data_IF_196899566866
#
_entry.id   IF_196899566866
#
_cell.length_a   1.000
_cell.length_b   1.000
_cell.length_c   1.000
_cell.angle_alpha   90.00
_cell.angle_beta   90.00
_cell.angle_gamma   90.00
#
_symmetry.space_group_name_H-M   'P 1'
#
loop_
_entity.id
_entity.type
_entity.pdbx_description
1 polymer ?
#
# COMPACT_ATOMS: atom_id res chain seq x y z
N UNK A 1 -4.09 -12.80 28.73
CA UNK A 1 -3.44 -14.04 28.36
C UNK A 1 -2.94 -14.31 27.10
N UNK A 2 -1.26 -14.49 27.14
CA UNK A 2 -0.46 -13.82 26.42
C UNK A 2 -0.44 -15.01 24.89
N UNK A 3 -1.11 -15.08 23.50
CA UNK A 3 -0.91 -15.95 22.87
C UNK A 3 0.48 -16.39 22.55
N UNK A 4 0.68 -17.73 22.24
CA UNK A 4 1.91 -18.33 21.79
C UNK A 4 2.15 -17.90 20.88
N UNK A 5 3.20 -16.99 20.93
CA UNK A 5 4.32 -16.94 19.65
C UNK A 5 5.06 -17.93 19.37
N UNK A 6 4.95 -18.09 18.45
CA UNK A 6 5.43 -19.58 17.35
C UNK A 6 7.06 -19.08 17.28
N UNK A 7 7.77 -19.47 18.09
CA UNK A 7 9.28 -19.37 18.40
C UNK A 7 9.59 -20.44 17.20
N UNK A 8 10.83 -19.89 16.68
CA UNK A 8 12.05 -20.59 15.45
C UNK A 8 11.72 -20.96 14.11
N UNK A 9 11.81 -20.03 13.47
CA UNK A 9 12.46 -20.63 12.41
C UNK A 9 14.13 -19.70 12.81
N UNK A 10 15.36 -20.34 12.16
CA UNK A 10 16.30 -19.94 12.98
C UNK A 10 16.47 -18.79 12.10
N UNK A 11 17.36 -18.12 13.23
CA UNK A 11 17.58 -16.73 12.68
C UNK A 11 19.00 -17.10 11.46
N UNK A 12 18.86 -16.18 10.47
CA UNK A 12 19.61 -16.06 9.27
C UNK A 12 21.05 -16.44 9.98
N UNK A 13 21.66 -15.35 11.33
CA UNK A 13 23.04 -15.76 11.85
C UNK A 13 23.11 -16.90 12.41
N UNK A 14 22.53 -17.58 13.07
CA UNK A 14 22.19 -19.35 13.77
C UNK A 14 22.49 -20.31 11.53
N UNK A 15 21.85 -19.60 10.94
CA UNK A 15 22.45 -20.87 9.70
C UNK A 15 23.37 -20.00 9.11
N UNK A 16 24.04 -18.89 9.41
CA UNK A 16 25.80 -18.34 8.92
C UNK A 16 26.22 -18.88 9.84
N UNK A 17 26.57 -19.18 10.37
CA UNK A 17 27.25 -19.47 12.33
C UNK A 17 27.41 -21.02 11.44
N UNK A 18 26.61 -21.70 11.17
CA UNK A 18 26.24 -23.10 10.71
C UNK A 18 26.93 -23.29 9.66
N UNK A 19 26.64 -22.58 8.95
CA UNK A 19 27.15 -22.61 7.08
C UNK A 19 29.20 -22.12 7.28
N UNK A 20 29.57 -21.82 8.31
CA UNK A 20 30.59 -21.34 8.46
C UNK A 20 31.53 -21.58 9.36
N UNK A 21 30.79 -22.67 10.16
CA UNK A 21 31.67 -23.76 11.00
C UNK A 21 31.69 -24.79 9.85
N UNK A 22 31.08 -25.53 8.72
CA UNK A 22 30.95 -26.51 8.01
C UNK A 22 32.01 -26.01 6.88
N UNK A 23 31.98 -25.11 6.26
CA UNK A 23 32.81 -24.52 5.30
C UNK A 23 33.61 -23.32 4.98
N UNK A 24 34.88 -23.62 6.44
CA UNK A 24 35.11 -22.42 6.75
C UNK A 24 36.05 -21.84 5.93
N UNK A 25 36.93 -22.57 5.26
CA UNK A 25 37.88 -22.17 3.94
C UNK A 25 37.50 -21.60 2.96
N UNK A 26 36.87 -22.11 2.66
CA UNK A 26 36.12 -21.84 0.95
C UNK A 26 35.20 -19.88 1.40
N UNK A 27 34.82 -19.98 2.87
CA UNK A 27 34.12 -18.72 2.97
C UNK A 27 35.12 -17.46 3.32
N UNK A 28 36.28 -18.14 3.94
CA UNK A 28 37.47 -17.35 4.26
C UNK A 28 37.88 -17.04 2.60
N UNK A 29 38.13 -17.87 1.80
CA UNK A 29 38.62 -17.65 0.74
C UNK A 29 37.78 -16.81 -0.52
N UNK A 30 36.33 -16.95 -0.19
CA UNK A 30 35.61 -15.88 -0.95
C UNK A 30 35.78 -14.30 -0.53
N UNK A 31 35.79 -14.04 1.24
CA UNK A 31 35.47 -12.91 2.18
C UNK A 31 36.54 -12.30 1.56
N UNK A 32 38.16 -13.24 1.61
CA UNK A 32 39.56 -12.59 1.31
C UNK A 32 39.52 -12.00 0.02
N UNK A 33 38.75 -12.70 -1.02
CA UNK A 33 39.24 -11.98 -2.15
C UNK A 33 38.15 -11.16 -2.41
N UNK A 34 36.88 -10.88 -2.15
CA UNK A 34 36.29 -9.85 -1.98
C UNK A 34 36.82 -8.58 -1.33
N UNK A 35 37.19 -9.14 -0.08
CA UNK A 35 38.76 -7.56 0.35
C UNK A 35 39.24 -7.14 -0.54
N UNK A 36 40.25 -8.27 -0.99
CA UNK A 36 41.05 -8.38 -2.44
C UNK A 36 41.04 -7.23 -3.44
N UNK A 37 39.45 -7.15 -3.54
CA UNK A 37 39.25 -6.56 -4.38
C UNK A 37 39.05 -4.61 -3.62
N UNK A 38 39.83 -4.62 -2.93
CA UNK A 38 39.24 -3.33 -2.05
C UNK A 38 38.55 -2.75 -1.18
N UNK A 39 38.24 -1.56 -0.46
CA UNK A 39 37.18 -0.70 -0.80
C UNK A 39 35.89 -0.37 -1.26
N UNK A 40 34.89 -0.50 -1.77
CA UNK A 40 33.55 -0.91 -2.23
C UNK A 40 32.20 -1.11 -2.52
N UNK A 41 31.54 -1.41 -2.87
CA UNK A 41 30.65 -1.86 -2.91
C UNK A 41 29.99 -2.97 -4.67
N UNK A 42 29.91 -4.34 -3.78
CA UNK A 42 29.60 -5.25 -4.62
C UNK A 42 28.43 -5.26 -5.14
N UNK A 43 27.84 -5.66 -6.04
CA UNK A 43 26.54 -6.15 -7.02
C UNK A 43 26.40 -7.45 -6.76
N UNK A 44 25.21 -8.21 -6.80
CA UNK A 44 24.72 -9.56 -6.65
C UNK A 44 25.84 -10.28 -7.96
N UNK A 45 25.32 -9.96 -9.17
CA UNK A 45 26.40 -10.18 -10.22
C UNK A 45 27.68 -10.32 -9.83
N UNK A 46 28.33 -9.90 -9.16
CA UNK A 46 29.77 -9.52 -9.33
C UNK A 46 29.60 -10.69 -8.19
N UNK A 47 28.80 -10.56 -6.86
CA UNK A 47 28.87 -11.48 -5.39
C UNK A 47 28.87 -13.01 -5.78
N UNK A 48 28.39 -13.49 -7.30
CA UNK A 48 28.24 -14.73 -7.54
C UNK A 48 29.33 -14.87 -8.78
N UNK A 49 29.66 -13.92 -9.30
CA UNK A 49 30.71 -15.06 -10.20
C UNK A 49 31.95 -14.84 -9.38
N UNK A 50 32.39 -14.22 -8.28
CA UNK A 50 33.35 -14.56 -7.25
C UNK A 50 32.99 -15.72 -6.76
N UNK A 51 32.30 -16.46 -5.98
CA UNK A 51 31.82 -17.51 -5.85
C UNK A 51 31.90 -18.61 -6.82
N UNK A 52 31.40 -18.15 -7.94
CA UNK A 52 31.62 -19.06 -9.33
C UNK A 52 32.89 -19.50 -9.29
N UNK A 53 33.99 -18.75 -9.46
CA UNK A 53 35.41 -18.62 -10.18
C UNK A 53 35.81 -19.70 -9.11
N UNK A 54 35.12 -19.72 -7.15
CA UNK A 54 35.88 -20.61 -6.34
C UNK A 54 35.41 -22.04 -6.57
N UNK A 55 33.91 -22.11 -6.79
CA UNK A 55 33.80 -23.05 -7.45
C UNK A 55 34.23 -24.24 -8.36
N UNK A 56 34.65 -23.68 -9.45
CA UNK A 56 35.37 -24.17 -10.32
C UNK A 56 36.61 -24.84 -10.34
N UNK A 57 37.52 -23.55 -9.43
CA UNK A 57 38.74 -24.30 -8.97
C UNK A 57 38.74 -25.89 -7.94
N UNK A 58 37.98 -25.58 -7.13
CA UNK A 58 37.44 -26.81 -6.12
C UNK A 58 36.41 -27.36 -6.27
N UNK A 59 36.06 -28.19 -7.67
CA UNK A 59 34.61 -28.99 -7.82
C UNK A 59 34.15 -29.69 -6.97
N UNK A 60 34.82 -30.36 -6.12
CA UNK A 60 34.39 -31.70 -4.74
C UNK A 60 33.49 -31.15 -3.73
N UNK A 61 33.89 -29.71 -3.25
CA UNK A 61 33.43 -29.46 -1.99
C UNK A 61 32.27 -28.12 -1.87
N UNK A 62 32.54 -27.65 -2.44
CA UNK A 62 31.05 -26.38 -2.56
C UNK A 62 29.70 -26.74 -2.85
N UNK A 63 29.09 -27.92 -2.92
CA UNK A 63 27.66 -27.80 -3.73
C UNK A 63 26.90 -28.00 -2.07
N UNK A 64 27.38 -26.97 -1.28
CA UNK A 64 26.55 -26.28 0.13
C UNK A 64 25.91 -25.21 -0.52
N UNK A 65 24.38 -25.67 -0.67
CA UNK A 65 22.80 -25.06 -1.35
C UNK A 65 22.74 -23.93 -0.33
N UNK A 66 23.08 -24.33 1.00
CA UNK A 66 22.53 -23.26 1.84
C UNK A 66 23.62 -21.96 1.79
N UNK A 67 25.15 -21.30 1.53
CA UNK A 67 25.37 -20.25 1.51
C UNK A 67 25.30 -19.87 0.01
N UNK A 68 25.42 -21.07 -0.99
CA UNK A 68 24.97 -20.21 -2.67
C UNK A 68 24.03 -19.65 -2.22
N UNK A 69 22.37 -19.77 -2.09
CA UNK A 69 21.06 -19.58 -1.76
C UNK A 69 21.17 -17.73 -0.60
N UNK A 70 22.45 -18.33 0.20
CA UNK A 70 21.87 -16.79 0.64
C UNK A 70 22.98 -15.69 0.36
N UNK A 71 24.17 -16.03 -0.74
CA UNK A 71 24.61 -15.11 -2.19
C UNK A 71 23.84 -14.81 -2.54
N UNK A 72 22.69 -15.88 -3.71
CA UNK A 72 21.64 -14.96 -4.37
C UNK A 72 20.55 -13.79 -3.68
N UNK A 73 20.29 -14.24 -2.41
CA UNK A 73 19.50 -13.41 -1.79
C UNK A 73 20.26 -12.18 -1.48
N UNK A 74 21.23 -12.22 -1.25
CA UNK A 74 22.03 -10.85 -1.30
C UNK A 74 21.86 -9.97 -2.19
N UNK A 75 21.11 -8.38 -1.88
CA UNK A 75 21.72 -7.48 -2.84
C UNK A 75 22.21 -6.51 -3.04
N UNK A 76 23.49 -6.26 -1.92
CA UNK A 76 24.80 -5.78 -1.97
C UNK A 76 25.52 -6.09 -1.02
N UNK A 77 26.90 -6.13 -0.66
CA UNK A 77 27.79 -6.21 -0.12
C UNK A 77 28.61 -5.04 0.05
N UNK A 78 29.44 -5.06 0.96
CA UNK A 78 29.96 -3.57 1.39
C UNK A 78 30.90 -3.88 2.11
N UNK A 79 32.34 -3.45 1.15
CA UNK A 79 33.91 -4.29 2.00
C UNK A 79 34.30 -2.69 2.48
N UNK A 80 34.03 -2.55 3.64
CA UNK A 80 35.19 -1.67 4.77
C UNK A 80 36.11 -2.49 5.13
N UNK A 81 37.52 -2.82 4.94
CA UNK A 81 38.06 -3.83 5.62
C UNK A 81 38.08 -3.50 6.95
N UNK A 82 38.32 -4.42 8.38
CA UNK A 82 38.13 -5.76 7.85
C UNK A 82 37.14 -6.71 8.28
N UNK A 83 36.05 -5.53 8.03
CA UNK A 83 34.87 -5.85 8.10
C UNK A 83 34.21 -5.97 6.16
N UNK A 84 32.78 -7.01 5.97
CA UNK A 84 32.11 -7.05 4.64
C UNK A 84 30.78 -7.34 5.43
N UNK A 85 29.76 -5.75 5.06
CA UNK A 85 28.55 -6.10 5.18
C UNK A 85 27.73 -6.28 4.55
N UNK A 86 26.63 -7.51 4.53
CA UNK A 86 25.46 -7.72 3.40
C UNK A 86 23.88 -7.61 3.40
N UNK A 87 23.50 -7.25 2.82
CA UNK A 87 21.97 -7.07 3.00
C UNK A 87 21.27 -7.91 2.01
N UNK A 88 20.50 -9.09 2.78
CA UNK A 88 20.56 -9.89 2.23
C UNK A 88 18.70 -9.89 2.39
N UNK A 89 17.76 -10.21 0.87
CA UNK A 89 16.83 -10.07 0.96
C UNK A 89 16.32 -11.53 0.94
N UNK A 90 15.64 -12.45 2.08
CA UNK A 90 15.27 -13.34 2.32
C UNK A 90 13.84 -13.49 1.44
N UNK A 91 12.90 -12.24 1.39
CA UNK A 91 11.67 -12.61 0.27
C UNK A 91 11.61 -11.01 0.39
N UNK A 92 10.16 -11.17 -0.55
CA UNK A 92 9.87 -9.25 -1.13
C UNK A 92 9.26 -8.81 0.37
N UNK A 93 9.81 -7.51 0.58
CA UNK A 93 9.51 -6.90 1.90
C UNK A 93 10.45 -7.71 3.35
N UNK A 94 11.23 -8.33 3.11
CA UNK A 94 12.12 -9.23 4.20
C UNK A 94 13.62 -8.80 3.97
N UNK A 95 14.06 -7.96 5.18
CA UNK A 95 15.41 -7.90 4.76
C UNK A 95 16.13 -8.17 6.13
N UNK A 96 17.42 -8.77 6.25
CA UNK A 96 18.06 -8.86 7.36
C UNK A 96 19.93 -8.29 6.86
N UNK A 97 20.27 -8.10 7.82
CA UNK A 97 21.53 -7.33 7.52
C UNK A 97 22.86 -8.02 8.91
N UNK A 98 23.59 -8.75 8.15
CA UNK A 98 25.06 -8.84 8.90
C UNK A 98 26.33 -8.29 8.43
N UNK A 99 26.90 -8.44 9.47
CA UNK A 99 28.58 -8.00 8.85
C UNK A 99 30.05 -9.36 8.97
N UNK A 100 30.63 -9.20 8.46
CA UNK A 100 31.24 -10.19 8.59
C UNK A 100 33.31 -9.72 8.62
N UNK A 101 33.14 -10.46 9.94
CA UNK A 101 35.07 -9.45 10.10
C UNK A 101 35.64 -11.06 9.29
N UNK A 102 36.92 -10.18 8.22
CA UNK A 102 37.18 -11.38 7.27
C UNK A 102 38.22 -12.24 7.88
N UNK A 103 39.14 -11.62 9.28
CA UNK A 103 39.79 -12.08 9.38
C UNK A 103 39.70 -13.20 10.65
N UNK A 104 38.72 -12.87 11.92
CA UNK A 104 37.82 -13.78 12.42
C UNK A 104 36.85 -14.31 12.32
N UNK A 105 36.23 -14.05 11.02
CA UNK A 105 35.57 -14.77 10.98
C UNK A 105 33.90 -15.00 11.82
N UNK A 106 34.23 -14.18 12.06
CA UNK A 106 33.04 -13.52 13.19
C UNK A 106 31.54 -13.13 12.60
N UNK A 107 30.40 -13.74 12.64
CA UNK A 107 29.27 -12.77 12.22
C UNK A 107 28.66 -12.10 12.95
N UNK A 108 28.11 -10.88 12.61
CA UNK A 108 27.12 -10.23 13.80
C UNK A 108 26.17 -9.81 12.77
N UNK A 109 24.96 -9.54 13.18
CA UNK A 109 23.70 -9.11 12.74
C UNK A 109 23.68 -7.63 13.32
N UNK A 110 23.16 -6.94 12.37
CA UNK A 110 23.14 -5.43 12.38
C UNK A 110 22.17 -4.40 12.35
N UNK A 111 21.68 -3.78 12.69
CA UNK A 111 20.64 -2.91 12.54
C UNK A 111 20.35 -2.34 11.07
N UNK A 112 19.58 -1.82 11.03
CA UNK A 112 18.95 -1.15 9.80
C UNK A 112 20.07 0.38 9.56
N UNK A 113 20.16 1.48 11.12
CA UNK A 113 21.06 2.73 11.17
C UNK A 113 22.56 1.89 11.28
N UNK A 114 22.99 1.06 11.71
CA UNK A 114 24.36 0.15 11.24
C UNK A 114 24.82 0.21 10.63
N UNK A 115 24.05 -0.84 9.22
CA UNK A 115 24.39 -1.43 8.29
C UNK A 115 24.17 0.16 6.82
N UNK A 116 23.53 1.57 7.69
CA UNK A 116 23.73 2.57 6.80
C UNK A 116 24.52 3.54 6.97
N UNK A 117 25.32 3.35 8.15
CA UNK A 117 26.60 3.86 8.94
C UNK A 117 27.72 3.52 8.06
N UNK A 118 27.82 2.05 7.68
CA UNK A 118 28.44 1.51 6.84
C UNK A 118 28.98 1.88 5.76
N UNK A 119 28.18 2.19 4.96
CA UNK A 119 27.89 3.00 3.96
C UNK A 119 28.43 4.24 3.87
N UNK A 120 27.89 4.80 4.87
CA UNK A 120 28.16 6.16 5.04
C UNK A 120 30.04 6.47 4.98
N UNK A 121 29.68 5.53 6.15
CA UNK A 121 31.54 5.16 6.02
C UNK A 121 32.59 5.01 5.09
N UNK A 122 32.03 4.18 4.16
CA UNK A 122 32.47 3.75 3.10
C UNK A 122 32.76 5.09 2.02
N UNK A 123 31.83 6.06 2.00
CA UNK A 123 31.87 7.71 1.08
C UNK A 123 33.01 8.72 1.94
N UNK A 124 32.35 8.60 3.32
CA UNK A 124 32.85 9.86 4.26
C UNK A 124 34.34 9.64 5.30
N UNK A 125 34.81 8.22 5.23
CA UNK A 125 35.20 8.16 6.34
C UNK A 125 34.41 7.47 7.66
N UNK A 126 35.53 7.76 8.49
CA UNK A 126 34.93 7.54 9.81
C UNK A 126 34.77 9.26 10.54
N UNK A 127 33.31 9.42 10.73
CA UNK A 127 32.61 11.01 11.13
C UNK A 127 32.16 10.83 12.16
N UNK A 128 32.17 11.58 13.38
CA UNK A 128 32.20 11.35 14.80
C UNK A 128 30.66 11.93 14.97
N UNK A 129 29.34 12.40 14.24
CA UNK A 129 29.03 13.07 14.23
C UNK A 129 27.76 12.16 15.09
N UNK A 130 28.05 12.14 16.44
CA UNK A 130 26.34 11.39 16.97
C UNK A 130 24.93 11.88 16.81
N UNK A 131 24.74 12.95 15.94
CA UNK A 131 23.32 13.65 15.69
C UNK A 131 22.50 13.90 14.13
N UNK A 132 23.38 12.38 13.59
CA UNK A 132 22.81 12.77 12.25
C UNK A 132 21.41 11.66 12.33
N UNK A 133 20.42 13.35 11.60
CA UNK A 133 18.98 13.03 10.91
C UNK A 133 19.20 11.77 10.65
N UNK A 134 18.37 10.91 11.32
CA UNK A 134 17.82 9.57 11.02
C UNK A 134 15.84 9.71 10.84
N UNK A 135 15.19 9.09 9.65
CA UNK A 135 13.77 9.15 9.35
C UNK A 135 13.74 8.07 9.62
N UNK A 136 12.63 7.96 10.54
CA UNK A 136 12.36 6.88 11.52
C UNK A 136 10.68 6.84 11.24
N UNK A 137 9.56 6.24 10.11
CA UNK A 137 8.01 6.09 9.98
C UNK A 137 7.03 4.96 10.45
N UNK A 138 8.26 4.11 11.26
CA UNK A 138 7.79 2.59 11.90
C UNK A 138 6.61 2.95 12.72
N UNK A 139 7.14 4.06 13.88
CA UNK A 139 6.15 4.23 14.73
C UNK A 139 5.09 5.24 14.68
N UNK A 140 5.25 5.92 13.66
CA UNK A 140 4.09 6.75 13.08
C UNK A 140 2.96 5.34 12.20
N UNK A 141 2.99 4.61 11.99
CA UNK A 141 2.06 3.89 11.49
C UNK A 141 1.75 2.62 12.30
N UNK A 142 2.29 2.27 13.29
CA UNK A 142 2.06 1.52 14.73
C UNK A 142 0.30 1.11 14.49
N UNK A 143 -0.48 2.22 14.71
CA UNK A 143 -1.84 2.31 14.49
C UNK A 143 -2.79 1.19 13.38
N UNK A 144 -1.43 1.21 12.04
CA UNK A 144 -2.34 0.14 11.20
C UNK A 144 -1.97 -0.92 11.29
N UNK A 145 -2.87 -2.08 11.34
CA UNK A 145 -1.80 -3.46 10.86
C UNK A 145 -1.09 -4.24 10.15
N UNK A 146 -0.26 -4.74 9.51
CA UNK A 146 0.75 -4.72 8.33
C UNK A 146 0.50 -6.14 7.62
N UNK A 147 0.10 -6.15 6.86
CA UNK A 147 0.03 -7.88 6.07
C UNK A 147 1.59 -8.44 6.30
N UNK A 148 1.83 -9.31 6.59
CA UNK A 148 3.02 -10.23 6.75
C UNK A 148 3.13 -11.07 5.03
N UNK A 149 1.96 -11.39 4.46
CA UNK A 149 1.82 -12.84 3.13
C UNK A 149 2.41 -11.35 1.87
N UNK A 150 3.44 -12.01 1.50
CA UNK A 150 3.89 -11.36 0.72
C UNK A 150 3.01 -10.97 -0.90
N UNK A 151 1.80 -11.67 -0.83
CA UNK A 151 0.75 -12.11 -1.89
C UNK A 151 -0.25 -10.76 -1.89
N UNK A 152 0.22 -9.99 -0.34
CA UNK A 152 -1.08 -9.48 -0.05
C UNK A 152 -0.62 -7.67 -0.52
N UNK A 153 0.69 -7.49 -1.14
CA UNK A 153 1.66 -6.68 -1.90
C UNK A 153 0.88 -6.35 -2.72
N UNK A 154 0.40 -4.61 -2.86
CA UNK A 154 -0.42 -4.15 -3.72
C UNK A 154 -1.87 -4.58 -3.58
N UNK A 155 -2.22 -5.18 -2.77
CA UNK A 155 -3.94 -5.38 -2.33
C UNK A 155 -4.20 -4.94 -0.79
N UNK A 156 -3.84 -3.74 -0.58
CA UNK A 156 -4.16 -2.91 0.81
C UNK A 156 -5.28 -2.32 0.85
N UNK A 157 -6.27 -2.54 -0.26
CA UNK A 157 -7.27 -2.22 0.23
C UNK A 157 -8.25 -3.64 0.54
N UNK A 158 -7.98 -4.38 0.06
CA UNK A 158 -8.92 -5.73 0.49
C UNK A 158 -8.70 -6.17 2.09
N UNK A 159 -7.29 -5.36 2.44
CA UNK A 159 -6.72 -5.77 4.09
C UNK A 159 -7.41 -5.08 4.67
N UNK A 160 -7.15 -3.74 4.37
CA UNK A 160 -8.23 -2.54 5.18
C UNK A 160 -9.40 -2.71 5.31
N UNK A 161 -10.22 -3.50 4.07
CA UNK A 161 -11.52 -3.86 4.01
C UNK A 161 -12.36 -5.25 5.23
N UNK A 162 -11.30 -6.11 5.36
CA UNK A 162 -11.54 -6.95 6.38
C UNK A 162 -10.94 -6.61 7.36
N UNK A 163 -9.72 -5.46 7.72
CA UNK A 163 -9.80 -4.85 8.94
C UNK A 163 -11.03 -4.13 9.48
N UNK A 164 -11.48 -3.63 8.67
CA UNK A 164 -12.35 -2.84 9.18
C UNK A 164 -14.30 -3.27 9.00
N UNK A 165 -14.14 -4.16 8.37
CA UNK A 165 -15.41 -5.05 8.73
C UNK A 165 -15.52 -5.98 10.02
N UNK A 166 -14.03 -6.82 10.23
CA UNK A 166 -14.00 -7.27 11.41
C UNK A 166 -13.74 -6.28 12.99
N UNK A 167 -13.65 -5.15 12.86
CA UNK A 167 -13.42 -4.01 13.76
C UNK A 167 -14.83 -3.60 14.08
N UNK A 168 -15.71 -3.28 12.48
CA UNK A 168 -17.58 -2.66 12.80
C UNK A 168 -18.20 -4.32 13.76
N UNK A 169 -17.63 -5.40 13.26
CA UNK A 169 -18.69 -6.33 13.94
C UNK A 169 -18.70 -6.87 15.47
N UNK A 170 -16.84 -6.82 15.81
CA UNK A 170 -16.90 -6.84 16.94
C UNK A 170 -17.07 -5.09 17.99
N UNK A 171 -17.44 -4.37 17.53
CA UNK A 171 -17.40 -2.75 18.52
C UNK A 171 -18.84 -2.67 17.68
N UNK A 172 -19.80 -2.67 17.79
CA UNK A 172 -21.33 -1.40 17.26
C UNK A 172 -20.96 -0.60 17.26
N UNK A 173 -20.16 0.71 18.06
CA UNK A 173 -19.90 1.89 18.44
C UNK A 173 -19.18 2.42 17.53
N UNK A 174 -18.05 1.14 16.65
CA UNK A 174 -17.57 1.80 15.63
C UNK A 174 -18.06 1.91 14.19
N UNK A 175 -19.45 1.66 14.28
CA UNK A 175 -20.27 2.18 12.96
C UNK A 175 -20.46 3.47 12.97
N UNK A 176 -20.69 4.19 14.12
CA UNK A 176 -21.12 5.66 14.57
C UNK A 176 -20.15 6.27 13.63
N UNK A 177 -18.62 6.64 13.33
CA UNK A 177 -18.27 7.12 12.01
C UNK A 177 -18.44 6.71 10.70
N UNK A 178 -19.47 5.62 10.63
CA UNK A 178 -19.95 5.54 9.00
C UNK A 178 -21.42 6.37 9.15
N UNK A 179 -21.95 6.32 10.31
CA UNK A 179 -23.20 7.16 9.88
C UNK A 179 -22.87 9.03 10.17
N UNK A 180 -22.18 9.18 10.56
CA UNK A 180 -21.63 10.58 10.47
C UNK A 180 -21.18 11.09 9.50
N UNK A 181 -20.53 10.26 8.91
CA UNK A 181 -19.83 10.34 7.28
C UNK A 181 -21.16 10.09 6.42
N UNK A 182 -22.15 9.29 6.37
CA UNK A 182 -23.16 9.33 5.84
C UNK A 182 -23.76 10.92 5.83
N UNK A 183 -24.03 11.52 6.88
CA UNK A 183 -24.82 13.01 7.33
C UNK A 183 -24.04 14.06 7.17
N UNK A 184 -22.88 14.18 7.62
CA UNK A 184 -22.37 14.97 6.81
C UNK A 184 -21.67 15.08 5.31
N UNK A 185 -22.17 14.39 4.23
CA UNK A 185 -22.38 14.32 3.19
C UNK A 185 -22.91 14.86 2.52
N UNK A 186 -22.48 16.19 2.05
CA UNK A 186 -22.58 17.53 1.22
C UNK A 186 -21.93 17.64 -0.30
N UNK A 187 -22.66 17.99 -1.07
CA UNK A 187 -22.05 18.72 -2.37
C UNK A 187 -22.55 19.80 -2.98
N UNK A 188 -21.99 21.13 -2.99
CA UNK A 188 -22.37 22.51 -3.60
C UNK A 188 -23.83 23.17 -2.75
N UNK A 189 -23.62 22.51 -1.40
CA UNK A 189 -24.82 22.80 -0.10
C UNK A 189 -26.17 22.09 -0.38
N UNK A 190 -25.78 21.10 -1.11
CA UNK A 190 -27.17 19.97 -1.09
C UNK A 190 -26.47 18.65 -0.24
N UNK A 191 -27.39 18.27 0.56
CA UNK A 191 -27.28 17.54 1.79
C UNK A 191 -27.55 16.02 0.39
N UNK A 192 -26.87 14.90 0.79
CA UNK A 192 -27.18 13.77 0.18
C UNK A 192 -26.63 12.60 1.16
N UNK A 193 -27.72 11.63 0.89
CA UNK A 193 -27.89 10.18 1.85
C UNK A 193 -28.37 10.66 2.79
N UNK A 194 -27.78 10.88 3.98
CA UNK A 194 -28.65 11.59 5.21
C UNK A 194 -29.31 12.30 5.59
N UNK A 195 -31.00 12.99 6.13
CA UNK A 195 -30.03 14.27 6.54
C UNK A 195 -30.30 14.42 8.51
N UNK A 196 -30.36 15.57 9.04
CA UNK A 196 -29.91 15.84 10.65
C UNK A 196 -31.51 15.17 11.28
N UNK A 197 -32.59 14.10 10.74
CA UNK A 197 -34.04 13.85 11.57
C UNK A 197 -32.72 11.86 12.34
N UNK A 198 -31.97 11.59 11.47
CA UNK A 198 -31.11 10.66 12.01
C UNK A 198 -30.04 11.38 12.55
N UNK A 199 -29.92 10.88 13.95
CA UNK A 199 -28.80 11.20 14.98
C UNK A 199 -28.07 9.78 15.58
N UNK A 200 -28.76 8.38 15.20
CA UNK A 200 -28.12 7.57 15.82
C UNK A 200 -28.25 6.25 15.38
N UNK A 201 -27.20 4.87 15.73
CA UNK A 201 -27.59 4.09 14.54
C UNK A 201 -28.95 4.00 14.87
N UNK A 202 -29.89 3.31 15.82
CA UNK A 202 -30.96 2.67 16.34
C UNK A 202 -32.24 3.65 15.15
N UNK A 203 -32.26 4.97 15.24
CA UNK A 203 -32.72 5.59 14.22
C UNK A 203 -33.08 5.14 13.06
N UNK A 204 -31.23 5.13 12.65
CA UNK A 204 -31.10 4.74 11.60
C UNK A 204 -31.45 3.31 10.71
N UNK A 205 -31.27 2.45 11.37
CA UNK A 205 -31.66 1.31 11.08
C UNK A 205 -33.28 1.44 10.98
N UNK A 206 -34.04 1.83 11.92
CA UNK A 206 -35.48 1.78 12.01
C UNK A 206 -35.63 2.52 10.32
N UNK A 207 -34.76 3.52 9.97
CA UNK A 207 -35.35 4.23 8.76
C UNK A 207 -35.25 3.59 7.81
N UNK A 208 -34.25 3.04 7.41
CA UNK A 208 -33.95 1.75 6.64
C UNK A 208 -34.66 0.63 6.49
N UNK A 209 -35.16 -0.13 7.23
CA UNK A 209 -36.12 -0.82 7.65
C UNK A 209 -37.77 -0.49 7.32
N UNK A 210 -37.91 0.80 7.06
CA UNK A 210 -39.08 1.56 6.63
C UNK A 210 -39.03 1.96 5.08
N UNK A 211 -37.84 2.47 4.77
CA UNK A 211 -37.81 2.53 3.34
C UNK A 211 -37.38 1.43 2.48
N UNK A 212 -36.86 0.27 3.12
CA UNK A 212 -36.99 -1.18 2.34
C UNK A 212 -38.65 -1.93 2.47
N UNK A 213 -39.31 -1.90 3.02
CA UNK A 213 -40.83 -1.98 3.42
C UNK A 213 -41.28 -1.41 2.15
N UNK A 214 -41.32 -0.21 1.97
CA UNK A 214 -41.79 0.93 1.42
C UNK A 214 -41.50 0.37 -0.26
N UNK A 215 -40.46 0.48 -0.02
CA UNK A 215 -39.68 0.21 -1.67
C UNK A 215 -40.10 -1.20 -2.03
N UNK A 216 -40.14 -2.08 -1.67
CA UNK A 216 -40.49 -3.39 -2.27
C UNK A 216 -42.45 -3.56 -2.53
N UNK A 217 -43.14 -1.92 -2.53
CA UNK A 217 -44.49 -1.87 -2.88
C UNK A 217 -44.19 -1.36 -4.44
N UNK A 218 -43.33 -0.76 -4.75
CA UNK A 218 -43.28 0.11 -5.66
C UNK A 218 -42.71 -0.88 -6.59
N UNK A 219 -42.80 -0.81 -8.02
CA UNK A 219 -42.43 -1.29 -9.08
C UNK A 219 -40.72 -1.17 -8.91
N UNK A 220 -39.89 -1.85 -9.65
CA UNK A 220 -38.20 -1.60 -9.72
C UNK A 220 -37.74 -0.23 -10.51
N UNK A 221 -38.16 -0.08 -11.64
CA UNK A 221 -37.84 0.66 -12.87
C UNK A 221 -38.47 2.29 -12.37
N UNK A 222 -39.26 2.36 -11.18
CA UNK A 222 -39.61 3.72 -10.42
C UNK A 222 -38.87 4.75 -10.28
N UNK A 223 -38.77 6.06 -10.87
CA UNK A 223 -37.49 6.59 -10.50
C UNK A 223 -37.79 7.03 -9.22
N UNK A 224 -36.62 7.90 -8.78
CA UNK A 224 -36.16 8.33 -7.21
C UNK A 224 -37.03 9.48 -7.15
N UNK A 225 -37.19 10.00 -7.95
CA UNK A 225 -38.12 11.65 -8.04
C UNK A 225 -39.89 11.80 -7.58
N UNK A 226 -40.42 10.37 -8.11
CA UNK A 226 -41.55 9.49 -8.05
C UNK A 226 -41.66 9.50 -6.09
N UNK A 227 -40.87 8.93 -5.28
CA UNK A 227 -40.65 8.85 -3.83
C UNK A 227 -39.65 9.66 -2.72
N UNK A 228 -39.48 10.57 -3.79
CA UNK A 228 -38.34 11.34 -2.97
C UNK A 228 -38.87 12.39 -1.72
N UNK A 229 -39.89 12.91 -2.23
CA UNK A 229 -40.88 13.31 -0.66
C UNK A 229 -40.67 12.67 0.40
N UNK A 230 -41.66 11.63 0.44
CA UNK A 230 -41.57 10.36 0.97
C UNK A 230 -40.15 9.98 1.42
N UNK A 231 -38.80 10.10 1.08
CA UNK A 231 -37.89 9.83 1.49
C UNK A 231 -37.07 10.56 2.44
N UNK A 232 -37.43 11.71 1.88
CA UNK A 232 -37.23 13.41 2.73
C UNK A 232 -37.78 13.20 4.30
N UNK A 233 -38.84 12.63 4.69
CA UNK A 233 -39.61 13.23 5.43
C UNK A 233 -38.88 12.10 6.61
N UNK A 234 -38.50 10.74 6.04
CA UNK A 234 -38.34 10.10 6.93
C UNK A 234 -36.76 10.22 7.09
N UNK A 235 -35.94 10.81 6.76
CA UNK A 235 -34.28 11.34 7.12
C UNK A 235 -33.32 11.00 5.68
N UNK A 236 -34.20 10.25 4.59
CA UNK A 236 -33.52 9.70 3.33
C UNK A 236 -33.61 10.87 2.09
N UNK A 237 -32.21 11.49 2.12
CA UNK A 237 -31.49 11.88 0.61
C UNK A 237 -31.36 12.32 0.14
N UNK A 238 -30.96 12.42 -1.52
CA UNK A 238 -30.60 11.72 -2.59
C UNK A 238 -29.04 10.90 -2.58
N UNK A 239 -29.00 9.93 -3.98
CA UNK A 239 -27.37 9.09 -3.65
C UNK A 239 -27.28 8.61 -3.62
N UNK A 240 -28.77 7.37 -3.57
CA UNK A 240 -29.29 6.23 -3.10
C UNK A 240 -29.10 5.03 -4.44
N UNK A 241 -29.74 5.72 -5.42
CA UNK A 241 -29.97 5.33 -6.61
C UNK A 241 -30.54 6.42 -7.74
N UNK A 242 -30.71 6.13 -8.89
CA UNK A 242 -31.98 6.73 -9.51
C UNK A 242 -33.28 5.86 -9.68
N UNK A 243 -33.11 4.94 -9.14
CA UNK A 243 -34.84 4.20 -9.62
C UNK A 243 -35.14 3.05 -8.18
N UNK A 244 -36.18 3.00 -7.99
CA UNK A 244 -36.52 1.59 -6.62
C UNK A 244 -35.64 0.79 -6.21
N UNK A 245 -34.78 -0.25 -7.50
CA UNK A 245 -34.37 -1.05 -7.19
C UNK A 245 -32.94 -1.01 -7.39
N UNK A 246 -32.66 0.07 -7.28
CA UNK A 246 -31.02 0.59 -6.93
C UNK A 246 -31.17 1.37 -5.47
N UNK A 247 -31.95 1.81 -5.47
CA UNK A 247 -32.27 2.06 -4.13
C UNK A 247 -32.56 1.00 -2.91
N UNK A 248 -33.15 0.56 -3.21
CA UNK A 248 -33.46 -0.89 -2.80
C UNK A 248 -32.17 -1.37 -2.58
N UNK A 249 -31.12 -2.05 -3.66
CA UNK A 249 -30.25 -2.60 -3.23
C UNK A 249 -28.99 -1.89 -2.10
N UNK A 250 -29.10 -0.49 -2.41
CA UNK A 250 -28.14 0.06 -1.54
C UNK A 250 -28.83 0.23 0.08
N UNK A 251 -29.97 0.61 0.05
CA UNK A 251 -30.33 0.08 1.66
C UNK A 251 -30.05 -1.03 2.09
N UNK A 252 -30.23 -2.42 1.43
CA UNK A 252 -30.17 -3.28 1.99
C UNK A 252 -28.58 -3.76 2.28
N UNK A 253 -27.91 -3.64 1.31
CA UNK A 253 -26.21 -3.23 1.40
C UNK A 253 -26.17 -2.30 3.08
N UNK A 254 -26.38 -1.71 3.22
CA UNK A 254 -26.47 -0.77 4.65
C UNK A 254 -26.82 -1.78 5.33
N UNK A 255 -27.81 -2.19 5.53
CA UNK A 255 -28.72 -3.05 6.36
C UNK A 255 -27.84 -4.26 6.95
N UNK A 256 -27.32 -4.90 6.05
CA UNK A 256 -26.53 -5.90 6.52
C UNK A 256 -25.23 -5.61 6.98
N UNK A 257 -24.51 -4.11 6.70
CA UNK A 257 -23.49 -3.81 7.09
C UNK A 257 -23.78 -3.53 9.00
N UNK A 258 -25.07 -3.27 8.79
CA UNK A 258 -25.80 -2.80 10.36
C UNK A 258 -25.94 -4.01 11.35
N UNK A 259 -26.03 -4.87 10.26
CA UNK A 259 -26.21 -6.60 11.31
C UNK A 259 -25.08 -7.38 11.33
N UNK A 260 -24.68 -7.42 10.26
CA UNK A 260 -23.54 -8.68 10.10
C UNK A 260 -22.33 -8.19 9.12
N UNK A 261 -21.57 -6.99 9.47
CA UNK A 261 -20.69 -6.59 8.35
C UNK A 261 -19.44 -7.36 7.83
N UNK A 262 -19.17 -8.02 6.55
CA UNK A 262 -18.54 -8.23 5.72
C UNK A 262 -17.28 -6.94 4.87
N UNK A 263 -16.29 -7.78 4.64
CA UNK A 263 -15.35 -7.05 3.07
C UNK A 263 -16.10 -6.50 2.11
N UNK A 264 -16.80 -7.45 1.37
CA UNK A 264 -17.16 -7.43 -0.24
C UNK A 264 -18.06 -6.64 0.32
N UNK A 265 -19.43 -6.77 1.13
CA UNK A 265 -20.64 -5.78 1.43
C UNK A 265 -19.81 -4.05 1.22
N UNK A 266 -18.83 -4.01 2.40
CA UNK A 266 -18.43 -2.94 2.77
C UNK A 266 -17.68 -2.21 1.15
N UNK A 267 -17.17 -3.09 0.74
CA UNK A 267 -16.27 -2.15 -0.48
C UNK A 267 -17.66 -2.17 -1.47
N UNK A 268 -18.19 -2.64 -1.99
CA UNK A 268 -19.57 -2.25 -2.51
C UNK A 268 -20.33 -1.28 -2.18
N UNK A 269 -20.30 -1.18 -1.15
CA UNK A 269 -20.95 0.23 -0.41
C UNK A 269 -20.61 0.97 -0.69
N UNK A 270 -19.66 1.35 0.10
CA UNK A 270 -18.32 2.51 0.29
C UNK A 270 -18.13 2.81 -1.66
N UNK A 271 -17.67 1.93 -1.87
CA UNK A 271 -17.55 2.83 -3.60
C UNK A 271 -18.59 2.59 -4.31
N UNK A 272 -20.27 2.41 -3.57
CA UNK A 272 -21.25 3.08 -4.45
C UNK A 272 -21.32 4.55 -4.58
N UNK A 273 -21.16 4.93 -2.65
CA UNK A 273 -21.32 6.08 -2.20
C UNK A 273 -21.11 7.17 -3.13
N UNK A 274 -21.69 8.52 -3.60
CA UNK A 274 -21.52 9.13 -4.42
C UNK A 274 -20.76 10.07 -3.98
N UNK A 275 -18.96 10.02 -3.70
CA UNK A 275 -18.19 11.13 -3.61
C UNK A 275 -17.33 11.93 -4.40
N UNK A 276 -17.02 11.63 -5.96
CA UNK A 276 -15.41 11.89 -6.21
C UNK A 276 -16.74 12.49 -7.54
N UNK A 277 -16.54 14.09 -7.16
CA UNK A 277 -17.09 15.21 -8.23
C UNK A 277 -15.96 16.12 -9.12
N UNK A 278 -15.52 16.48 -8.17
CA UNK A 278 -14.29 17.07 -8.75
C UNK A 278 -13.03 16.32 -8.11
N UNK A 279 -12.63 16.51 -9.19
CA UNK A 279 -10.70 15.91 -9.27
C UNK A 279 -9.57 16.88 -9.62
N UNK A 280 -8.55 16.40 -9.05
CA UNK A 280 -7.18 17.32 -9.06
C UNK A 280 -6.09 16.97 -9.22
N UNK A 281 -5.72 16.73 -11.04
CA UNK A 281 -4.42 15.80 -11.12
C UNK A 281 -3.14 16.60 -11.27
N UNK A 282 -2.20 16.27 -10.40
CA UNK A 282 -0.68 17.17 -10.52
C UNK A 282 0.17 16.81 -11.21
N UNK A 283 0.59 17.30 -12.12
CA UNK A 283 1.84 17.33 -13.23
C UNK A 283 2.50 18.29 -13.56
N UNK A 284 3.68 18.85 -12.88
CA UNK A 284 4.08 20.22 -12.20
C UNK A 284 5.32 19.44 -13.57
N UNK A 285 5.85 19.14 -13.50
CA UNK A 285 7.38 19.06 -14.99
C UNK A 285 6.84 18.55 -16.26
N UNK A 286 7.57 18.54 -17.07
CA UNK A 286 7.69 18.78 -18.74
C UNK A 286 6.33 19.26 -19.10
N UNK A 287 6.66 19.20 -20.13
CA UNK A 287 5.68 19.74 -21.16
C UNK A 287 4.27 19.20 -21.37
N UNK A 288 3.20 19.43 -20.71
CA UNK A 288 1.77 18.68 -20.45
C UNK A 288 0.76 19.27 -21.74
N UNK A 289 1.06 18.99 -22.80
CA UNK A 289 0.03 19.09 -23.92
C UNK A 289 -0.60 18.00 -24.94
N UNK A 290 -2.01 18.01 -25.36
CA UNK A 290 -2.14 17.16 -26.30
C UNK A 290 -1.85 16.67 -27.49
N UNK A 291 -0.87 17.62 -27.97
CA UNK A 291 -0.30 17.04 -29.35
C UNK A 291 1.28 18.13 -29.35
N UNK A 292 2.34 17.65 -30.30
CA UNK A 292 3.28 18.12 -30.32
C UNK A 292 4.67 18.20 -29.39
N UNK A 293 4.24 17.88 -27.69
CA UNK A 293 5.45 17.82 -26.85
C UNK A 293 5.58 16.41 -26.70
N UNK A 294 5.24 15.49 -27.10
CA UNK A 294 6.15 14.05 -26.88
C UNK A 294 7.67 13.90 -27.86
N UNK A 295 8.26 13.51 -26.63
CA UNK A 295 9.87 13.92 -27.04
C UNK A 295 10.48 15.04 -26.30
N UNK A 296 10.31 15.60 -25.88
CA UNK A 296 10.78 16.72 -24.72
C UNK A 296 10.96 16.73 -23.81
N UNK A 297 12.38 17.38 -23.55
CA UNK A 297 12.93 17.09 -22.04
C UNK A 297 11.39 17.36 -21.04
N UNK A 298 11.77 15.98 -20.36
CA UNK A 298 10.63 15.67 -19.10
C UNK A 298 9.28 15.21 -19.64
N UNK A 299 9.34 14.92 -21.01
CA UNK A 299 8.08 14.64 -21.49
C UNK A 299 7.42 13.61 -22.28
N UNK A 300 6.96 12.54 -21.47
CA UNK A 300 6.58 11.10 -22.10
C UNK A 300 5.54 10.47 -21.58
N UNK A 301 6.01 9.08 -21.31
CA UNK A 301 4.58 7.89 -20.99
C UNK A 301 3.60 8.98 -19.99
N UNK A 302 4.13 9.71 -18.73
CA UNK A 302 3.63 10.03 -18.16
C UNK A 302 2.33 10.95 -18.55
N UNK A 303 2.56 12.12 -19.60
CA UNK A 303 1.24 13.06 -20.52
C UNK A 303 0.13 11.84 -21.02
N UNK A 304 0.95 11.05 -21.73
CA UNK A 304 0.22 9.99 -22.35
C UNK A 304 -0.45 9.02 -21.74
N UNK A 305 -0.43 8.83 -20.25
CA UNK A 305 -1.27 8.07 -18.98
C UNK A 305 -2.19 9.09 -18.96
N UNK A 306 -1.77 10.26 -18.22
CA UNK A 306 -2.84 11.28 -17.89
C UNK A 306 -3.62 11.25 -18.64
N UNK A 307 -3.38 11.91 -19.88
CA UNK A 307 -4.58 11.65 -20.92
C UNK A 307 -5.34 10.57 -21.72
N UNK A 308 -4.84 9.38 -21.22
CA UNK A 308 -5.49 8.34 -21.68
C UNK A 308 -6.74 8.05 -19.89
N UNK A 309 -6.06 8.29 -19.06
CA UNK A 309 -6.78 8.16 -17.37
C UNK A 309 -7.84 9.14 -17.23
N UNK A 310 -8.09 10.45 -17.93
CA UNK A 310 -8.69 11.43 -17.69
C UNK A 310 -10.52 11.59 -17.90
N UNK A 311 -10.54 10.77 -19.46
CA UNK A 311 -11.59 10.50 -20.39
C UNK A 311 -12.35 8.95 -19.60
N UNK A 312 -11.38 8.30 -19.36
CA UNK A 312 -11.78 7.09 -18.72
C UNK A 312 -12.23 7.18 -17.05
N UNK A 313 -11.62 8.18 -16.59
CA UNK A 313 -12.29 8.49 -15.23
C UNK A 313 -13.26 9.17 -15.19
N UNK A 314 -13.58 10.24 -16.18
CA UNK A 314 -14.71 10.88 -16.40
C UNK A 314 -16.19 10.25 -17.09
N UNK A 315 -15.74 9.22 -17.86
CA UNK A 315 -17.39 8.45 -18.09
C UNK A 315 -17.40 7.56 -16.74
N UNK A 316 -16.63 6.87 -16.20
CA UNK A 316 -17.10 5.83 -14.90
C UNK A 316 -18.08 7.15 -13.82
N UNK A 317 -16.80 8.58 -13.61
CA UNK A 317 -17.62 9.05 -12.98
C UNK A 317 -19.28 9.92 -13.41
N UNK A 318 -19.19 9.70 -14.35
CA UNK A 318 -20.60 10.88 -15.10
C UNK A 318 -21.67 9.32 -15.45
N UNK A 319 -21.47 8.28 -15.20
CA UNK A 319 -22.25 7.08 -14.67
C UNK A 319 -22.49 6.72 -13.24
N UNK A 320 -21.76 6.43 -12.82
CA UNK A 320 -21.98 6.63 -11.12
C UNK A 320 -22.80 7.65 -10.92
N UNK A 321 -22.65 9.36 -11.33
CA UNK A 321 -22.85 10.17 -10.68
C UNK A 321 -25.11 10.00 -11.35
N UNK A 322 -24.70 9.66 -12.39
CA UNK A 322 -26.60 9.19 -12.94
C UNK A 322 -26.99 8.12 -11.96
N UNK A 323 -26.08 6.56 -11.94
CA UNK A 323 -26.49 5.34 -11.46
C UNK A 323 -27.07 5.83 -10.15
N UNK A 324 -26.46 7.00 -9.58
CA UNK A 324 -27.17 7.09 -8.03
C UNK A 324 -28.15 8.44 -8.02
N UNK A 325 -28.86 8.91 -9.15
CA UNK A 325 -30.14 9.97 -9.19
C UNK A 325 -29.61 11.04 -8.99
N UNK A 326 -27.86 11.51 -9.13
CA UNK A 326 -27.53 12.65 -9.01
C UNK A 326 -27.44 13.82 -10.41
N UNK A 327 -27.80 14.93 -10.51
CA UNK A 327 -27.39 15.57 -11.82
C UNK A 327 -26.45 16.70 -11.39
N UNK A 328 -25.20 16.13 -11.66
CA UNK A 328 -24.01 16.70 -10.69
C UNK A 328 -23.03 16.96 -12.58
N UNK A 329 -22.83 17.38 -12.75
CA UNK A 329 -21.73 17.72 -13.68
C UNK A 329 -20.19 17.83 -12.68
N UNK A 330 -19.80 16.59 -13.87
CA UNK A 330 -18.05 16.74 -12.68
C UNK A 330 -17.14 17.66 -13.29
N UNK A 331 -15.70 17.28 -12.65
CA UNK A 331 -14.94 18.36 -13.10
C UNK A 331 -13.57 17.98 -13.17
N UNK A 332 -12.54 17.83 -13.89
CA UNK A 332 -11.25 16.79 -13.79
C UNK A 332 -10.43 18.36 -14.12
N UNK A 333 -9.39 18.33 -13.28
CA UNK A 333 -8.13 19.52 -13.55
C UNK A 333 -7.28 19.14 -13.36
N UNK A 334 -6.31 18.89 -14.77
CA UNK A 334 -4.49 18.44 -14.76
C UNK A 334 -4.29 19.77 -14.35
N UNK A 335 -3.58 20.22 -13.02
CA UNK A 335 -2.44 21.32 -13.09
C UNK A 335 -1.09 20.92 -13.07
N UNK A 336 -0.95 22.18 -14.07
CA UNK A 336 0.80 21.93 -14.49
C UNK A 336 1.44 23.06 -13.81
N UNK A 337 2.69 23.44 -13.40
CA UNK A 337 3.36 24.34 -13.31
C UNK A 337 4.42 25.31 -14.15
N UNK A 338 4.06 24.80 -15.31
CA UNK A 338 5.20 25.70 -16.72
C UNK A 338 4.52 26.65 -16.71
N UNK A 339 5.09 27.89 -16.23
CA UNK A 339 5.02 29.56 -16.75
C UNK A 339 5.01 29.53 -18.49
N UNK A 340 4.01 29.40 -18.97
CA UNK A 340 3.53 29.87 -20.64
C UNK A 340 5.12 29.79 -21.29
N UNK A 341 4.91 29.00 -22.19
CA UNK A 341 6.39 28.99 -23.24
C UNK A 341 6.08 30.06 -23.83
N UNK A 342 6.65 31.09 -24.20
CA UNK A 342 6.48 32.19 -25.04
C UNK A 342 6.39 31.40 -26.31
N UNK A 343 5.75 32.50 -26.90
CA UNK A 343 5.65 32.60 -28.37
C UNK A 343 6.46 33.04 -28.93
#
# INVERSE_FOLDING_TARGET
MADPVLTRVHSLRERLDATLAAHRNEILLFLSRIEGHGKGILKPHQLLSEFEAICEADKEKLQDHAFKEVLKSTQEAIVLPPWVALAIRLRPGVWEYVRVNVNALVVEEVSVSQYLQFKEELVNGTSNDNFVLELDFEPFTSSFPKPTLTKSIGNGVEFLNRHLSAKMFHDRDSMTPLLDFLRMHHYKGKTMMLNDRIRNLKSLQSVLRKAEEYLSTLPPETPYEDFEHKFQEIGLERGWGDKAERVSEMISMLLDLLEAPDSCTLEKFLGRIPMVFNVVILSPHGYFAQENVLGYPDTGGQVVYILDQVPALEREMLKRIKEQGLDITPRILIAEAVPLAAE
#
